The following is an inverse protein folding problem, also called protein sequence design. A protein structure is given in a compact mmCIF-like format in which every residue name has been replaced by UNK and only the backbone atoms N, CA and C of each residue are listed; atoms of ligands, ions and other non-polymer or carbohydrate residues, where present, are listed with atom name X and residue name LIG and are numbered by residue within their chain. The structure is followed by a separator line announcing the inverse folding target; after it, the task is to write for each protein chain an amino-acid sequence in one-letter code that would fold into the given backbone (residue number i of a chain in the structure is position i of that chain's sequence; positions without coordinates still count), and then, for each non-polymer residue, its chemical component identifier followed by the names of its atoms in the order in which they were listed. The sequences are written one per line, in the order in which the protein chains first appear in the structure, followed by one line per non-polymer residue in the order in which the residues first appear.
data_IF_876657827766
#
_entry.id   IF_876657827766
#
_cell.length_a   1.000
_cell.length_b   1.000
_cell.length_c   1.000
_cell.angle_alpha   90.00
_cell.angle_beta   90.00
_cell.angle_gamma   90.00
#
_symmetry.space_group_name_H-M   'P 1'
#
loop_
_entity.id
_entity.type
_entity.pdbx_description
1 polymer ?
#
# COMPACT_ATOMS: atom_id res chain seq x y z
N UNK A 1 24.61 15.77 17.88
CA UNK A 1 23.31 14.48 17.53
C UNK A 1 23.18 14.28 16.06
N UNK A 2 23.29 13.14 15.19
CA UNK A 2 23.24 12.98 13.95
C UNK A 2 21.93 12.41 13.60
N UNK A 3 21.42 13.53 12.59
CA UNK A 3 20.08 13.13 12.51
C UNK A 3 20.03 12.28 11.38
N UNK A 4 19.77 11.20 11.82
CA UNK A 4 19.11 10.01 10.49
C UNK A 4 18.08 10.64 9.62
N UNK A 5 18.48 10.28 8.24
CA UNK A 5 17.62 10.99 7.32
C UNK A 5 17.26 9.80 6.47
N UNK A 6 15.76 9.75 6.69
CA UNK A 6 15.41 8.47 5.60
C UNK A 6 14.50 8.68 4.24
N UNK A 7 14.50 8.51 3.01
CA UNK A 7 13.89 8.42 2.10
C UNK A 7 12.26 7.78 1.76
N UNK A 8 11.57 8.14 2.02
CA UNK A 8 9.97 7.50 1.51
C UNK A 8 9.62 7.95 -0.07
N UNK A 9 10.15 6.87 -0.92
CA UNK A 9 10.15 6.74 -2.22
C UNK A 9 8.41 6.33 -2.76
N UNK A 10 8.14 7.37 -3.51
CA UNK A 10 6.76 7.30 -3.91
C UNK A 10 6.40 5.82 -4.81
N UNK A 11 5.48 5.22 -5.05
CA UNK A 11 4.99 4.16 -6.38
C UNK A 11 4.34 4.50 -7.58
N UNK A 12 4.92 4.28 -8.50
CA UNK A 12 4.10 4.38 -9.58
C UNK A 12 3.43 2.76 -10.02
N UNK A 13 2.00 2.79 -11.00
CA UNK A 13 1.18 1.29 -11.12
C UNK A 13 1.73 2.08 -12.79
N UNK A 14 2.85 0.93 -13.15
CA UNK A 14 3.42 1.13 -14.65
C UNK A 14 2.15 0.66 -15.69
N UNK A 15 1.72 -0.18 -15.27
CA UNK A 15 0.66 -0.82 -15.72
C UNK A 15 -0.43 -1.35 -14.43
N UNK A 16 -1.88 -1.35 -14.61
CA UNK A 16 -2.66 -2.19 -13.85
C UNK A 16 -3.92 -2.75 -14.54
N UNK A 17 -4.02 -3.65 -14.32
CA UNK A 17 -5.11 -4.89 -14.99
C UNK A 17 -6.46 -5.21 -13.50
N UNK A 18 -7.79 -5.26 -14.10
CA UNK A 18 -8.40 -6.10 -12.46
C UNK A 18 -9.17 -7.26 -13.67
N UNK A 19 -8.59 -8.37 -12.52
CA UNK A 19 -8.64 -9.60 -13.21
C UNK A 19 -9.76 -10.56 -12.59
N UNK A 20 -10.71 -9.75 -12.19
CA UNK A 20 -11.70 -10.40 -11.19
C UNK A 20 -12.59 -9.82 -10.07
N UNK A 21 -13.33 -9.86 -9.49
CA UNK A 21 -14.00 -9.90 -8.57
C UNK A 21 -14.07 -10.84 -7.53
N UNK A 22 -13.59 -10.98 -6.09
CA UNK A 22 -13.94 -11.75 -5.18
C UNK A 22 -14.64 -11.30 -3.83
N UNK A 23 -15.71 -11.18 -3.94
CA UNK A 23 -17.03 -10.61 -3.19
C UNK A 23 -16.56 -9.27 -3.29
N UNK A 24 -15.99 -8.22 -2.05
CA UNK A 24 -15.93 -6.88 -1.75
C UNK A 24 -14.40 -6.31 -2.72
N UNK A 25 -13.66 -7.29 -2.91
CA UNK A 25 -12.09 -7.07 -3.37
C UNK A 25 -12.70 -7.31 -4.59
N UNK A 26 -11.51 -6.64 -5.57
CA UNK A 26 -11.00 -6.46 -7.27
C UNK A 26 -9.43 -7.24 -6.83
N UNK A 27 -9.78 -8.27 -8.02
CA UNK A 27 -8.22 -9.32 -7.76
C UNK A 27 -7.05 -8.03 -9.25
N UNK A 28 -6.43 -7.52 -9.02
CA UNK A 28 -5.43 -6.76 -9.77
C UNK A 28 -4.37 -7.66 -9.71
N UNK A 29 -3.73 -7.33 -10.83
CA UNK A 29 -2.57 -7.31 -10.81
C UNK A 29 -1.39 -5.91 -11.50
N UNK A 30 -0.41 -5.68 -11.62
CA UNK A 30 0.05 -4.52 -11.63
C UNK A 30 1.94 -4.50 -11.64
N UNK A 31 2.04 -3.76 -12.90
CA UNK A 31 3.51 -3.53 -13.43
C UNK A 31 3.95 -2.41 -12.18
N UNK A 32 4.67 -2.33 -11.31
CA UNK A 32 5.29 -1.47 -9.99
C UNK A 32 6.57 -0.97 -10.26
N UNK A 33 6.68 0.64 -10.53
CA UNK A 33 7.86 1.46 -10.42
C UNK A 33 8.26 2.02 -8.96
N UNK A 34 9.32 2.74 -8.62
CA UNK A 34 9.12 3.51 -7.79
C UNK A 34 10.15 4.26 -8.21
N UNK A 35 9.76 6.15 -7.93
CA UNK A 35 10.60 7.02 -8.16
C UNK A 35 11.04 7.70 -6.92
N UNK A 36 11.71 8.66 -7.65
CA UNK A 36 13.12 9.41 -6.77
C UNK A 36 11.90 10.72 -6.20
N UNK A 37 10.88 10.70 -6.34
CA UNK A 37 10.04 11.72 -5.61
C UNK A 37 9.79 10.49 -4.04
N UNK A 38 10.29 11.47 -2.93
CA UNK A 38 10.21 10.68 -1.70
C UNK A 38 9.94 12.02 -0.54
N UNK A 39 8.81 11.69 0.32
CA UNK A 39 8.91 12.07 1.60
C UNK A 39 10.12 11.56 2.38
N UNK A 40 10.49 13.28 2.79
CA UNK A 40 11.68 13.21 3.73
C UNK A 40 11.43 12.73 5.29
N UNK A 41 12.09 12.04 6.03
CA UNK A 41 12.01 11.44 7.58
C UNK A 41 12.84 11.27 7.81
N UNK A 42 12.81 12.17 9.19
CA UNK A 42 14.10 12.46 10.56
C UNK A 42 13.54 11.55 11.18
N UNK A 43 14.37 10.92 12.19
CA UNK A 43 14.24 9.75 13.12
C UNK A 43 15.09 10.29 14.29
N UNK A 44 14.82 10.13 15.09
CA UNK A 44 15.99 10.33 16.45
C UNK A 44 15.58 9.82 18.31
N UNK A 45 15.93 8.86 18.23
CA UNK A 45 15.69 8.20 20.23
C UNK A 45 15.82 9.63 20.86
N UNK A 46 14.60 9.50 21.88
CA UNK A 46 14.80 10.85 22.69
C UNK A 46 14.44 10.20 24.29
N UNK A 47 14.71 11.07 25.52
CA UNK A 47 14.31 10.22 26.65
C UNK A 47 12.70 10.62 26.96
N UNK A 48 12.12 11.02 26.28
CA UNK A 48 10.60 11.55 26.89
C UNK A 48 9.42 10.07 27.06
N UNK A 49 8.27 10.51 27.40
CA UNK A 49 7.81 9.16 28.15
C UNK A 49 6.77 8.66 26.93
N UNK A 50 6.56 9.79 25.52
CA UNK A 50 5.79 9.49 24.53
C UNK A 50 6.56 9.48 23.42
N UNK A 51 5.80 8.56 22.42
CA UNK A 51 6.79 9.28 20.75
C UNK A 51 5.92 10.71 20.42
N UNK A 52 6.55 11.51 19.38
CA UNK A 52 6.46 12.61 18.87
C UNK A 52 6.70 12.58 17.51
N UNK A 53 5.88 12.45 16.53
CA UNK A 53 5.65 12.35 14.60
C UNK A 53 4.44 13.55 14.70
N UNK A 54 5.58 14.67 13.79
CA UNK A 54 5.05 15.60 12.85
C UNK A 54 5.62 15.57 12.04
N UNK A 55 4.56 16.34 11.21
CA UNK A 55 4.50 16.75 9.99
C UNK A 55 4.18 17.95 9.31
N UNK A 56 5.77 18.53 8.31
CA UNK A 56 5.69 19.80 7.50
C UNK A 56 5.74 19.70 6.46
N UNK A 57 5.92 20.75 5.66
CA UNK A 57 5.88 21.51 4.52
C UNK A 57 4.89 21.69 3.58
N UNK A 58 4.69 21.36 2.27
CA UNK A 58 3.63 21.54 1.26
C UNK A 58 2.20 20.85 1.12
N UNK A 59 2.57 19.53 1.66
CA UNK A 59 1.42 18.63 1.82
C UNK A 59 1.21 18.48 2.94
N UNK A 60 1.28 18.80 3.92
CA UNK A 60 1.68 18.45 5.63
C UNK A 60 0.07 19.03 6.47
N UNK A 61 -0.77 19.79 5.70
CA UNK A 61 -1.92 20.65 5.77
C UNK A 61 -2.73 19.41 5.97
N UNK A 62 -3.67 19.26 7.06
CA UNK A 62 -4.56 18.16 7.39
C UNK A 62 -4.35 16.98 7.66
N UNK A 63 -3.18 16.34 7.86
CA UNK A 63 -3.01 15.09 8.24
C UNK A 63 -3.33 14.76 9.58
N UNK A 64 -3.95 14.03 10.16
CA UNK A 64 -4.67 13.94 11.10
C UNK A 64 -3.60 13.20 12.64
N UNK A 65 -4.35 12.87 13.63
CA UNK A 65 -3.50 12.90 14.71
C UNK A 65 -3.30 10.74 14.52
N UNK A 66 -4.20 10.53 13.72
CA UNK A 66 -4.47 9.10 13.53
C UNK A 66 -3.48 8.52 11.83
N UNK A 67 -2.75 8.68 11.46
CA UNK A 67 -1.69 8.77 10.74
C UNK A 67 -1.02 7.45 10.85
N UNK A 68 -0.43 6.91 9.56
CA UNK A 68 0.15 5.63 9.42
C UNK A 68 1.48 5.09 9.97
N UNK A 69 2.31 6.12 10.55
CA UNK A 69 3.24 6.61 11.11
C UNK A 69 3.06 6.40 12.69
N UNK A 70 1.96 7.19 12.99
CA UNK A 70 1.28 7.20 14.29
C UNK A 70 0.62 5.47 14.99
N UNK A 71 0.19 5.04 13.99
CA UNK A 71 -0.19 3.38 14.16
C UNK A 71 1.08 2.98 14.79
N UNK A 72 2.12 2.69 13.58
CA UNK A 72 3.32 1.82 13.69
C UNK A 72 3.93 1.87 15.05
N UNK A 73 4.42 2.87 15.18
CA UNK A 73 4.64 2.93 17.11
C UNK A 73 3.96 2.70 17.94
N UNK A 74 2.45 3.11 17.81
CA UNK A 74 1.42 2.58 18.60
C UNK A 74 1.89 0.58 18.48
N UNK A 75 1.64 0.11 17.46
CA UNK A 75 2.03 -1.59 17.47
C UNK A 75 3.61 -1.81 18.19
N UNK A 76 4.10 -0.96 17.79
CA UNK A 76 5.87 -1.43 18.18
C UNK A 76 5.59 -1.19 19.55
N UNK A 77 5.04 -0.52 20.54
CA UNK A 77 4.65 -0.11 22.02
C UNK A 77 4.16 -1.19 22.15
N UNK A 78 3.30 -1.39 21.54
CA UNK A 78 2.31 -2.59 22.51
C UNK A 78 2.83 -4.00 22.08
N UNK A 79 3.56 -3.94 21.53
CA UNK A 79 4.36 -5.32 21.10
C UNK A 79 5.80 -5.26 21.90
N UNK A 80 5.89 -4.33 22.81
CA UNK A 80 7.30 -4.11 23.65
C UNK A 80 8.78 -3.94 22.83
N UNK A 81 8.49 -4.04 20.95
CA UNK A 81 9.59 -4.21 20.18
C UNK A 81 10.58 -3.31 20.38
N UNK A 82 10.01 -1.93 21.08
CA UNK A 82 10.65 -1.29 21.22
C UNK A 82 11.92 -1.02 22.10
N UNK A 83 12.00 -1.65 23.29
CA UNK A 83 12.09 -1.73 24.49
C UNK A 83 12.11 -0.58 25.37
N UNK A 84 10.79 0.10 25.61
CA UNK A 84 10.62 1.57 25.95
C UNK A 84 11.34 2.86 25.29
N UNK A 85 12.33 2.06 24.18
CA UNK A 85 13.04 3.74 23.12
C UNK A 85 11.60 4.52 22.75
N UNK A 86 11.55 5.58 23.30
CA UNK A 86 10.94 6.45 22.42
C UNK A 86 11.27 7.02 21.24
N UNK A 87 11.09 8.20 20.13
CA UNK A 87 11.64 8.46 19.21
C UNK A 87 10.73 10.01 18.69
N UNK A 88 11.63 10.98 18.37
CA UNK A 88 11.31 11.82 17.79
C UNK A 88 10.72 11.66 16.00
N UNK A 89 10.16 11.74 15.54
CA UNK A 89 9.70 11.90 14.06
C UNK A 89 9.28 13.16 13.54
N UNK A 90 10.13 13.63 12.36
CA UNK A 90 9.45 14.68 11.71
C UNK A 90 9.57 13.94 10.26
N UNK A 91 8.36 14.32 9.35
CA UNK A 91 8.39 13.95 8.21
C UNK A 91 7.71 15.14 7.19
N UNK A 92 8.99 15.83 6.44
CA UNK A 92 8.68 16.45 5.31
C UNK A 92 8.04 16.23 4.28
N UNK A 93 6.47 16.48 4.00
CA UNK A 93 5.73 15.87 3.16
C UNK A 93 6.16 16.96 1.41
N UNK A 94 6.45 16.08 0.91
CA UNK A 94 6.67 16.21 -0.38
C UNK A 94 5.50 15.40 -1.65
N UNK A 95 4.84 14.26 -1.25
CA UNK A 95 4.27 13.93 -1.71
C UNK A 95 2.55 13.93 -1.53
N UNK A 96 1.72 14.66 -2.82
CA UNK A 96 0.30 14.89 -1.95
C UNK A 96 -0.42 13.83 -1.17
N UNK A 97 -1.37 14.25 -0.46
CA UNK A 97 -2.50 12.75 -0.37
C UNK A 97 -3.35 12.64 -1.28
N UNK A 98 -3.61 11.67 -1.22
CA UNK A 98 -4.94 11.24 -2.03
C UNK A 98 -4.54 11.37 -3.67
N UNK A 99 -3.30 10.87 -3.91
CA UNK A 99 -2.39 11.24 -5.28
C UNK A 99 -2.03 9.54 -6.28
N UNK A 100 -2.71 8.48 -5.16
CA UNK A 100 -2.51 7.10 -5.85
C UNK A 100 -0.76 7.21 -5.51
N UNK A 101 -0.18 7.45 -4.79
CA UNK A 101 1.38 7.28 -4.84
C UNK A 101 1.46 6.17 -3.44
N UNK A 102 0.62 6.48 -2.63
CA UNK A 102 1.20 5.46 -1.76
C UNK A 102 1.34 6.09 -0.24
N UNK A 103 1.82 7.04 -0.42
CA UNK A 103 2.73 7.92 0.41
C UNK A 103 3.09 7.95 2.09
N UNK A 104 1.40 7.71 2.27
CA UNK A 104 1.36 7.63 3.86
C UNK A 104 2.11 5.92 4.51
N UNK A 105 1.78 4.99 3.61
CA UNK A 105 2.32 3.66 3.99
C UNK A 105 3.16 3.34 3.75
N UNK A 106 3.93 4.48 2.74
CA UNK A 106 5.24 4.09 2.72
C UNK A 106 6.23 5.24 3.34
N UNK A 107 5.53 5.60 4.05
CA UNK A 107 6.16 6.70 4.86
C UNK A 107 6.62 5.33 6.35
N UNK A 108 5.34 4.81 6.62
CA UNK A 108 5.30 4.24 7.55
C UNK A 108 6.35 2.73 7.47
N UNK A 109 6.32 2.03 6.57
CA UNK A 109 7.48 1.22 5.69
C UNK A 109 8.84 1.67 6.45
N UNK A 110 9.12 2.83 5.44
CA UNK A 110 10.72 3.17 5.93
C UNK A 110 10.71 3.89 6.65
N UNK A 111 10.08 4.20 7.84
CA UNK A 111 10.52 4.26 9.37
C UNK A 111 10.50 2.22 10.13
N UNK A 112 9.46 1.67 9.70
CA UNK A 112 10.07 0.31 9.96
C UNK A 112 11.25 -0.30 9.69
N UNK A 113 11.70 0.30 8.11
CA UNK A 113 12.91 -0.47 7.54
C UNK A 113 14.17 0.00 8.13
N UNK A 114 14.28 1.48 8.52
CA UNK A 114 15.14 1.89 9.33
C UNK A 114 15.71 1.59 10.70
N UNK A 115 14.22 1.08 11.69
CA UNK A 115 14.20 0.99 13.27
C UNK A 115 14.72 -0.84 12.80
N UNK A 116 14.27 -1.85 11.80
CA UNK A 116 15.16 -2.67 11.61
C UNK A 116 16.95 -2.83 11.14
N UNK A 117 16.98 -1.99 10.63
CA UNK A 117 18.14 -1.70 9.91
C UNK A 117 19.13 -1.40 11.13
N UNK A 118 18.81 -0.22 11.98
CA UNK A 118 19.22 0.11 13.14
C UNK A 118 19.34 -0.94 14.36
N UNK A 119 18.92 -2.26 14.15
CA UNK A 119 19.06 -3.42 15.14
C UNK A 119 17.90 -3.00 16.08
N UNK A 120 16.93 -1.74 16.12
CA UNK A 120 16.05 -1.70 17.26
C UNK A 120 15.24 -2.73 17.45
N UNK A 121 14.85 -2.97 16.34
CA UNK A 121 13.87 -4.03 15.92
C UNK A 121 14.83 -5.44 15.16
N UNK A 122 14.36 -6.57 16.21
CA UNK A 122 15.06 -7.75 15.22
C UNK A 122 14.06 -8.59 14.23
N UNK A 123 14.14 -8.24 13.01
CA UNK A 123 13.69 -8.75 11.93
C UNK A 123 13.06 -10.15 11.65
N UNK A 124 14.14 -11.09 12.74
CA UNK A 124 13.69 -12.67 12.57
C UNK A 124 12.96 -12.73 13.72
N UNK A 125 13.07 -11.48 15.06
CA UNK A 125 11.75 -11.80 15.40
C UNK A 125 10.32 -11.68 15.56
N UNK A 126 9.67 -12.61 16.00
CA UNK A 126 8.34 -13.57 14.89
C UNK A 126 7.07 -12.75 15.19
N UNK A 127 7.13 -11.11 16.12
CA UNK A 127 6.45 -10.22 16.53
C UNK A 127 6.92 -9.30 15.06
N UNK A 128 7.87 -8.85 14.76
CA UNK A 128 8.51 -8.13 13.91
C UNK A 128 7.59 -8.23 12.32
N UNK A 129 7.64 -9.13 12.13
CA UNK A 129 7.03 -9.34 10.31
C UNK A 129 5.49 -9.31 10.69
N UNK A 130 4.37 -9.63 11.84
CA UNK A 130 3.43 -9.49 11.55
C UNK A 130 2.97 -7.91 11.65
N UNK A 131 4.34 -7.39 11.90
CA UNK A 131 3.96 -5.14 11.74
C UNK A 131 3.97 -4.96 10.46
N UNK A 132 4.83 -5.70 9.50
CA UNK A 132 4.73 -5.30 7.78
C UNK A 132 3.17 -5.12 7.64
N UNK A 133 2.23 -5.97 8.46
CA UNK A 133 1.06 -6.40 7.68
C UNK A 133 -0.25 -5.78 8.35
N UNK A 134 0.34 -5.12 9.75
CA UNK A 134 -0.34 -4.64 10.33
C UNK A 134 -0.76 -3.16 10.04
N UNK A 135 0.49 -2.03 9.55
CA UNK A 135 0.72 -0.87 8.98
C UNK A 135 -0.54 -0.35 8.35
N UNK A 136 -1.63 -0.21 8.85
CA UNK A 136 -2.96 -0.37 7.96
C UNK A 136 -3.92 -0.49 8.28
N UNK A 137 -3.92 -1.61 9.18
CA UNK A 137 -5.15 -2.60 9.42
C UNK A 137 -5.41 -2.52 11.52
N UNK A 138 -6.79 -3.75 11.43
CA UNK A 138 -6.97 -3.43 12.93
C UNK A 138 -6.09 -4.45 13.70
N UNK A 139 -6.24 -4.07 14.94
CA UNK A 139 -5.00 -4.83 16.24
C UNK A 139 -5.78 -5.84 16.61
N UNK A 140 -5.11 -7.10 15.99
CA UNK A 140 -5.32 -8.35 16.38
C UNK A 140 -4.66 -8.53 18.05
N UNK A 141 -5.12 -9.03 19.03
CA UNK A 141 -4.49 -10.17 19.93
C UNK A 141 -4.93 -11.74 20.06
N UNK A 142 -4.06 -12.52 19.69
CA UNK A 142 -4.12 -13.96 19.81
C UNK A 142 -3.50 -15.09 20.66
N UNK A 143 -4.74 -15.73 21.76
CA UNK A 143 -4.23 -16.55 22.30
C UNK A 143 -5.06 -17.76 22.17
N UNK A 144 -4.08 -18.43 22.00
CA UNK A 144 -4.66 -20.27 22.64
C UNK A 144 -5.31 -20.93 23.60
N UNK A 145 -6.04 -21.36 23.48
CA UNK A 145 -7.21 -21.96 24.84
C UNK A 145 -7.80 -22.94 25.13
N UNK A 146 -8.06 -23.73 26.02
CA UNK A 146 -8.76 -25.48 25.73
C UNK A 146 -10.16 -25.20 26.02
N UNK A 147 -10.45 -24.54 25.28
CA UNK A 147 -11.87 -24.23 25.39
C UNK A 147 -12.72 -24.81 24.28
N UNK A 148 -13.82 -25.53 23.54
CA UNK A 148 -14.33 -26.33 22.76
C UNK A 148 -14.54 -25.86 21.41
N UNK A 149 -14.66 -23.99 21.70
CA UNK A 149 -14.79 -23.41 20.17
C UNK A 149 -14.12 -22.15 20.23
N UNK A 150 -13.71 -21.08 19.50
CA UNK A 150 -12.66 -19.93 19.13
C UNK A 150 -13.70 -18.91 19.64
N UNK A 151 -13.02 -18.16 19.84
CA UNK A 151 -13.59 -17.32 20.55
C UNK A 151 -13.41 -15.92 19.91
N UNK A 152 -14.07 -15.27 19.46
CA UNK A 152 -13.26 -14.05 18.21
C UNK A 152 -14.29 -12.75 19.09
N UNK A 153 -13.88 -11.70 19.39
CA UNK A 153 -14.47 -10.61 19.84
C UNK A 153 -13.77 -9.52 18.80
N UNK A 154 -14.65 -8.59 18.86
CA UNK A 154 -14.64 -7.05 18.15
C UNK A 154 -14.47 -5.70 19.57
N UNK A 155 -13.68 -5.11 19.27
CA UNK A 155 -13.85 -3.98 20.50
C UNK A 155 -13.44 -2.42 19.80
N UNK A 156 -13.66 -1.25 20.19
CA UNK A 156 -12.65 -0.38 19.50
C UNK A 156 -14.02 0.98 18.73
N UNK A 157 -13.32 1.60 18.25
CA UNK A 157 -14.21 3.20 17.67
C UNK A 157 -15.37 2.55 16.49
N UNK A 158 -14.82 1.64 15.78
CA UNK A 158 -15.99 0.43 14.65
C UNK A 158 -16.14 -0.47 15.08
N UNK A 159 -16.47 -1.01 15.98
CA UNK A 159 -16.68 -2.25 16.48
C UNK A 159 -18.38 -3.07 16.19
N UNK A 160 -19.00 -1.68 16.14
CA UNK A 160 -20.49 -1.81 16.45
C UNK A 160 -20.96 -2.11 15.31
N UNK A 161 -21.91 -3.44 15.24
CA UNK A 161 -22.86 -3.68 14.49
C UNK A 161 -21.67 -4.73 13.50
N UNK A 162 -20.78 -5.56 14.19
CA UNK A 162 -20.17 -6.46 13.34
C UNK A 162 -20.72 -7.45 13.74
N UNK A 163 -21.38 -8.63 12.47
CA UNK A 163 -22.11 -9.48 12.68
C UNK A 163 -21.19 -10.72 12.83
N UNK A 164 -22.23 -11.51 13.44
CA UNK A 164 -21.19 -12.94 13.59
C UNK A 164 -20.34 -13.75 13.14
N UNK A 165 -21.09 -13.27 11.08
CA UNK A 165 -20.44 -13.92 9.79
C UNK A 165 -19.21 -13.00 9.46
N UNK A 166 -18.43 -12.60 10.70
CA UNK A 166 -17.25 -12.29 10.02
C UNK A 166 -15.94 -12.99 9.10
N UNK A 167 -14.86 -12.44 8.36
CA UNK A 167 -13.97 -12.89 7.59
C UNK A 167 -12.79 -13.84 8.60
N UNK A 168 -12.40 -13.22 9.93
CA UNK A 168 -12.30 -13.94 11.22
C UNK A 168 -12.67 -15.35 11.06
N UNK A 169 -14.11 -15.23 11.85
CA UNK A 169 -14.95 -16.18 11.67
C UNK A 169 -14.65 -17.03 10.68
N UNK A 170 -14.71 -17.33 9.76
CA UNK A 170 -14.79 -17.06 8.11
C UNK A 170 -13.88 -18.45 8.00
N UNK A 171 -12.70 -17.52 8.69
CA UNK A 171 -11.31 -18.38 8.42
C UNK A 171 -11.57 -19.61 9.09
N UNK A 172 -11.34 -19.28 10.35
CA UNK A 172 -11.34 -20.82 11.60
C UNK A 172 -12.52 -21.42 11.14
N UNK A 173 -13.40 -21.07 10.85
CA UNK A 173 -14.13 -22.53 9.72
C UNK A 173 -13.76 -23.09 8.48
N UNK A 174 -12.69 -22.38 7.95
CA UNK A 174 -12.45 -23.18 6.80
C UNK A 174 -10.97 -24.06 7.78
N UNK A 175 -10.44 -22.96 8.17
CA UNK A 175 -9.36 -24.35 8.85
C UNK A 175 -9.90 -25.32 9.86
N UNK A 176 -10.38 -25.28 10.95
CA UNK A 176 -11.38 -26.81 11.33
C UNK A 176 -11.74 -27.68 10.10
N UNK A 177 -12.50 -27.32 9.41
CA UNK A 177 -13.33 -27.86 8.18
C UNK A 177 -11.55 -28.72 7.27
N UNK A 178 -10.89 -28.02 7.48
CA UNK A 178 -9.47 -28.56 6.37
C UNK A 178 -8.83 -29.12 7.62
N UNK A 179 -9.36 -29.19 9.03
CA UNK A 179 -8.40 -29.82 10.04
C UNK A 179 -6.93 -29.32 10.14
N UNK A 180 -6.78 -28.05 9.52
CA UNK A 180 -5.42 -27.70 10.18
C UNK A 180 -5.05 -27.38 10.82
N UNK A 181 -6.09 -26.96 11.75
CA UNK A 181 -5.65 -26.68 13.48
C UNK A 181 -5.64 -27.67 14.04
N UNK A 182 -5.45 -29.17 14.00
CA UNK A 182 -5.16 -30.24 15.43
C UNK A 182 -6.12 -29.72 16.63
N UNK A 183 -7.42 -29.67 16.31
CA UNK A 183 -8.27 -29.28 17.48
C UNK A 183 -7.50 -28.29 18.48
N UNK A 184 -6.93 -26.85 18.15
CA UNK A 184 -6.22 -26.03 18.92
C UNK A 184 -7.59 -25.00 18.62
N UNK A 185 -8.12 -24.32 19.63
CA UNK A 185 -8.78 -23.38 19.91
C UNK A 185 -8.55 -22.12 20.48
N UNK A 186 -8.58 -20.77 19.87
CA UNK A 186 -7.95 -19.31 19.84
C UNK A 186 -9.12 -18.54 20.26
N UNK A 187 -8.56 -17.53 21.55
CA UNK A 187 -8.95 -16.12 21.78
C UNK A 187 -8.85 -15.18 20.98
N UNK A 188 -9.70 -14.36 20.23
CA UNK A 188 -8.91 -13.34 19.64
C UNK A 188 -9.80 -12.18 20.14
N UNK A 189 -8.69 -11.21 20.38
CA UNK A 189 -9.75 -9.61 20.51
C UNK A 189 -8.81 -8.45 19.47
N UNK A 190 -10.03 -7.97 18.53
CA UNK A 190 -9.81 -7.31 17.81
C UNK A 190 -10.28 -6.11 17.88
N UNK A 191 -9.21 -4.97 17.84
CA UNK A 191 -9.74 -3.73 18.01
C UNK A 191 -9.89 -3.15 16.89
N UNK A 192 -10.68 -2.78 16.52
CA UNK A 192 -11.39 -2.12 15.10
C UNK A 192 -10.80 -0.70 15.33
N UNK A 193 -9.84 -0.47 13.97
CA UNK A 193 -9.61 0.99 14.14
C UNK A 193 -10.02 1.44 12.79
N UNK A 194 -10.45 0.75 11.78
CA UNK A 194 -10.49 0.79 10.01
C UNK A 194 -12.24 0.77 10.26
N UNK A 195 -12.77 1.46 10.12
CA UNK A 195 -14.48 1.88 9.56
C UNK A 195 -14.90 0.15 8.78
N UNK A 196 -15.94 0.12 8.84
CA UNK A 196 -16.53 -0.97 7.86
C UNK A 196 -16.99 -0.83 6.65
N UNK A 197 -17.13 -1.57 6.13
CA UNK A 197 -17.16 -0.85 4.56
C UNK A 197 -16.67 0.30 3.83
N UNK A 198 -15.76 0.06 4.44
CA UNK A 198 -15.06 1.75 3.68
C UNK A 198 -14.04 1.68 2.66
N UNK A 199 -13.94 0.57 1.55
CA UNK A 199 -13.44 -0.18 0.64
C UNK A 199 -11.80 -0.33 1.04
N UNK A 200 -11.10 -0.16 2.41
CA UNK A 200 -9.80 -0.49 3.00
C UNK A 200 -9.47 -2.22 3.33
N UNK A 201 -10.61 -3.03 2.92
CA UNK A 201 -10.43 -4.10 3.09
C UNK A 201 -9.86 -5.20 4.45
N UNK A 202 -10.44 -4.24 5.68
CA UNK A 202 -10.03 -4.43 6.81
C UNK A 202 -10.35 -5.36 7.51
N UNK A 203 -11.87 -6.33 7.10
CA UNK A 203 -12.03 -7.34 7.35
C UNK A 203 -10.97 -8.61 7.09
N UNK A 204 -10.97 -8.67 5.57
CA UNK A 204 -9.93 -9.41 5.12
C UNK A 204 -8.35 -9.44 5.51
N UNK A 205 -7.93 -8.34 5.65
CA UNK A 205 -6.73 -7.80 6.28
C UNK A 205 -6.71 -8.70 7.98
N UNK A 206 -7.49 -8.61 8.71
CA UNK A 206 -7.73 -9.17 9.47
C UNK A 206 -7.37 -10.27 10.06
N UNK A 207 -8.56 -11.23 8.73
CA UNK A 207 -8.24 -12.79 8.28
C UNK A 207 -6.87 -13.18 7.72
N UNK A 208 -6.52 -12.38 7.24
CA UNK A 208 -4.99 -12.65 7.09
C UNK A 208 -3.52 -12.48 7.45
N UNK A 209 -3.64 -11.36 8.44
CA UNK A 209 -3.02 -11.70 9.56
C UNK A 209 -3.16 -12.81 10.69
N UNK A 210 -4.43 -12.91 10.81
CA UNK A 210 -4.54 -14.17 11.83
C UNK A 210 -3.65 -15.53 10.93
N UNK A 211 -4.44 -15.55 9.56
CA UNK A 211 -3.55 -17.11 9.17
C UNK A 211 -2.21 -16.87 9.32
N UNK A 212 -1.69 -15.34 8.24
CA UNK A 212 0.25 -15.60 8.82
C UNK A 212 0.77 -15.77 10.14
N UNK A 213 -0.03 -15.22 11.40
CA UNK A 213 0.16 -15.52 12.60
C UNK A 213 0.17 -17.58 12.41
N UNK A 214 -0.72 -18.34 12.60
CA UNK A 214 -1.27 -19.62 12.59
C UNK A 214 -0.01 -19.86 11.88
N UNK A 215 0.49 -19.79 10.38
CA UNK A 215 1.75 -20.24 9.59
C UNK A 215 2.51 -20.23 10.29
N UNK A 216 3.23 -18.85 10.93
CA UNK A 216 4.02 -18.37 11.47
C UNK A 216 4.80 -18.94 12.84
N UNK A 217 3.46 -19.76 13.43
CA UNK A 217 3.69 -20.31 14.83
C UNK A 217 3.60 -22.15 14.52
N UNK A 218 4.11 -22.01 13.07
CA UNK A 218 3.91 -23.37 12.74
C UNK A 218 2.44 -24.21 13.09
N UNK A 219 1.68 -23.15 13.96
CA UNK A 219 0.32 -24.12 14.23
C UNK A 219 -0.09 -24.77 12.87
N UNK A 220 -0.40 -24.20 11.91
CA UNK A 220 -0.56 -24.37 10.68
C UNK A 220 0.29 -24.63 9.64
N UNK A 221 0.55 -25.77 8.91
CA UNK A 221 1.35 -25.97 7.84
C UNK A 221 0.71 -26.24 6.44
N UNK A 222 -0.18 -24.89 5.92
CA UNK A 222 -0.73 -25.03 4.85
C UNK A 222 0.38 -25.69 3.01
N UNK A 223 -0.15 -27.03 2.59
CA UNK A 223 0.70 -26.66 1.23
C UNK A 223 0.06 -25.75 0.78
N UNK A 224 0.63 -25.90 -0.86
CA UNK A 224 0.58 -24.71 -1.86
C UNK A 224 -0.64 -23.96 -2.34
N UNK A 225 -1.33 -24.89 -2.57
CA UNK A 225 -2.55 -25.00 -2.98
C UNK A 225 -4.09 -24.41 -2.29
N UNK A 226 -3.66 -24.39 -0.42
CA UNK A 226 -4.23 -23.89 0.22
C UNK A 226 -4.29 -22.78 0.79
N UNK A 227 -2.49 -22.29 1.20
CA UNK A 227 -1.84 -21.14 1.26
C UNK A 227 -2.46 -20.04 0.24
N UNK A 228 -2.34 -21.01 -1.57
CA UNK A 228 -3.07 -19.60 -2.15
C UNK A 228 -4.48 -18.96 -2.09
N UNK A 229 -5.59 -20.25 -1.67
CA UNK A 229 -6.81 -19.93 -1.74
C UNK A 229 -7.19 -18.79 -0.35
N UNK A 230 -5.86 -18.90 1.01
CA UNK A 230 -6.27 -18.13 1.63
C UNK A 230 -5.78 -16.14 1.52
N UNK A 231 -4.63 -16.50 1.29
CA UNK A 231 -3.90 -15.44 0.78
C UNK A 231 -4.57 -14.73 -0.13
N UNK A 232 -5.38 -14.83 -1.17
CA UNK A 232 -6.61 -14.10 -1.97
C UNK A 232 -7.06 -13.48 -1.07
N UNK A 233 -7.49 -13.08 0.21
CA UNK A 233 -7.68 -12.70 1.19
C UNK A 233 -7.08 -11.40 1.75
N UNK A 234 -5.90 -10.95 1.28
CA UNK A 234 -4.80 -10.01 1.87
C UNK A 234 -4.39 -9.11 0.47
N UNK A 235 -4.76 -7.52 1.59
CA UNK A 235 -4.29 -6.48 0.61
C UNK A 235 -2.99 -6.19 0.55
N UNK A 236 -2.41 -5.79 -0.80
CA UNK A 236 -1.08 -5.94 -1.17
C UNK A 236 -0.15 -4.33 -1.06
N UNK A 237 -0.71 -3.49 -0.44
CA UNK A 237 0.01 -2.24 -0.41
C UNK A 237 1.14 -1.99 0.76
N UNK A 238 0.76 -2.57 1.56
CA UNK A 238 1.54 -2.67 2.65
C UNK A 238 2.81 -3.09 2.16
N UNK A 239 3.07 -4.10 2.21
CA UNK A 239 3.90 -4.78 1.47
C UNK A 239 4.95 -4.30 0.12
N UNK A 240 4.49 -3.39 -0.45
CA UNK A 240 4.74 -2.61 -1.57
C UNK A 240 5.63 -1.99 -1.13
N UNK A 241 5.43 -1.71 0.43
CA UNK A 241 6.05 -0.04 0.81
C UNK A 241 7.61 -0.69 1.93
N UNK A 242 7.53 -1.87 1.55
CA UNK A 242 8.65 -2.61 2.32
C UNK A 242 9.66 -3.63 0.95
N UNK A 243 9.63 -2.99 -0.24
CA UNK A 243 10.02 -3.34 -1.36
C UNK A 243 10.29 -2.16 -2.14
N UNK A 244 11.69 -1.93 -1.55
CA UNK A 244 12.03 -0.32 -2.40
C UNK A 244 12.95 -0.44 -4.05
N UNK A 245 11.82 -1.78 -4.67
CA UNK A 245 12.65 -1.84 -6.13
C UNK A 245 11.44 -2.09 -7.25
N UNK A 246 11.55 -2.06 -7.89
CA UNK A 246 10.57 -2.45 -9.46
C UNK A 246 10.34 -4.04 -9.04
N UNK A 247 8.67 -3.54 -9.12
CA UNK A 247 7.97 -5.48 -8.89
C UNK A 247 6.99 -5.14 -9.76
N UNK A 248 6.62 -6.58 -10.09
CA UNK A 248 5.53 -7.35 -10.59
C UNK A 248 3.88 -7.94 -9.47
N UNK A 249 3.08 -7.45 -9.49
CA UNK A 249 1.86 -8.33 -8.73
C UNK A 249 1.31 -8.75 -9.72
N UNK A 250 1.34 -10.17 -9.65
CA UNK A 250 0.71 -10.88 -10.00
C UNK A 250 -1.03 -10.97 -9.55
N UNK A 251 -1.99 -11.50 -10.91
CA UNK A 251 -3.39 -11.26 -10.28
C UNK A 251 -3.94 -12.38 -8.86
N UNK A 252 -2.91 -13.38 -8.82
CA UNK A 252 -2.95 -14.31 -7.21
C UNK A 252 -1.74 -13.90 -6.45
N UNK A 253 -1.77 -12.48 -6.34
CA UNK A 253 -1.10 -11.84 -4.95
C UNK A 253 0.30 -12.37 -5.02
N UNK A 254 0.65 -12.46 -5.91
CA UNK A 254 2.36 -12.74 -5.33
C UNK A 254 3.02 -11.53 -6.24
N UNK A 255 4.00 -11.05 -5.79
CA UNK A 255 5.08 -9.84 -5.51
C UNK A 255 5.99 -10.45 -6.02
N UNK A 256 6.44 -10.38 -7.60
CA UNK A 256 8.02 -10.58 -7.48
C UNK A 256 8.62 -9.26 -7.72
N UNK A 257 10.21 -8.94 -7.15
CA UNK A 257 10.89 -8.02 -7.36
C UNK A 257 11.71 -8.59 -8.68
N UNK A 258 11.83 -6.89 -9.68
CA UNK A 258 12.51 -7.13 -10.76
C UNK A 258 13.68 -5.89 -10.55
N UNK A 259 15.12 -6.57 -10.78
CA UNK A 259 15.97 -5.76 -10.34
C UNK A 259 16.66 -5.29 -12.13
N UNK A 260 17.49 -3.89 -11.96
CA UNK A 260 18.07 -3.34 -13.35
C UNK A 260 16.82 -3.23 -14.85
N UNK A 261 15.65 -2.66 -14.26
CA UNK A 261 14.62 -2.08 -15.22
C UNK A 261 15.10 -1.26 -15.28
N UNK A 262 14.77 -0.61 -17.06
CA UNK A 262 15.18 0.71 -17.51
C UNK A 262 14.23 2.18 -16.55
N UNK A 263 15.24 3.08 -16.62
CA UNK A 263 15.06 4.28 -16.11
C UNK A 263 14.09 5.18 -16.80
N UNK A 264 13.06 5.79 -16.38
CA UNK A 264 12.22 6.76 -17.09
C UNK A 264 12.34 7.75 -16.59
N UNK A 265 12.29 9.19 -16.90
CA UNK A 265 11.50 10.57 -16.70
C UNK A 265 9.99 10.88 -16.47
N UNK A 266 10.03 11.18 -15.09
CA UNK A 266 8.39 11.43 -15.99
C UNK A 266 8.16 12.96 -15.10
N UNK A 267 7.21 13.02 -15.64
CA UNK A 267 6.39 14.18 -15.49
C UNK A 267 4.97 13.92 -14.77
N UNK A 268 4.40 14.17 -13.25
CA UNK A 268 3.16 14.02 -12.55
C UNK A 268 2.13 15.02 -12.42
N UNK A 269 1.79 14.83 -12.57
CA UNK A 269 0.63 15.85 -12.46
C UNK A 269 -0.77 15.62 -11.65
N UNK A 270 -0.75 16.50 -10.61
CA UNK A 270 -1.90 15.96 -9.32
C UNK A 270 -2.94 17.37 -9.22
N UNK A 271 -4.14 17.01 -9.92
CA UNK A 271 -5.12 18.21 -9.90
C UNK A 271 -5.26 18.80 -8.51
N UNK A 272 -6.11 19.85 -8.28
CA UNK A 272 -6.67 20.44 -6.66
C UNK A 272 -7.41 19.59 -6.29
N UNK A 273 -8.27 18.31 -6.52
CA UNK A 273 -8.64 17.30 -6.65
C UNK A 273 -8.36 16.15 -6.64
N UNK A 274 -9.03 14.90 -5.66
CA UNK A 274 -8.28 13.77 -5.57
C UNK A 274 -9.70 12.92 -6.64
N UNK A 275 -9.62 11.60 -6.09
CA UNK A 275 -10.53 10.60 -7.08
C UNK A 275 -10.57 9.84 -5.62
N UNK A 276 -11.92 9.44 -5.25
CA UNK A 276 -12.89 8.20 -4.49
C UNK A 276 -12.38 7.26 -4.95
N UNK A 277 -11.05 6.14 -4.63
CA UNK A 277 -10.77 5.23 -4.68
C UNK A 277 -11.73 3.97 -4.97
N UNK A 278 -13.17 3.93 -3.86
CA UNK A 278 -14.37 3.42 -3.38
C UNK A 278 -15.22 3.63 -5.31
N UNK A 279 -15.35 4.96 -4.99
CA UNK A 279 -16.20 5.12 -6.35
C UNK A 279 -15.69 4.84 -7.62
N UNK A 280 -14.21 4.85 -8.00
CA UNK A 280 -13.67 4.31 -8.98
C UNK A 280 -13.71 2.71 -9.36
N UNK A 281 -13.69 1.88 -7.89
CA UNK A 281 -13.84 0.66 -8.01
C UNK A 281 -15.27 0.03 -8.17
N UNK A 282 -15.87 0.79 -7.41
CA UNK A 282 -18.00 0.39 -7.70
C UNK A 282 -17.91 0.51 -8.89
N UNK A 283 -17.17 1.23 -9.66
CA UNK A 283 -17.74 1.14 -11.29
C UNK A 283 -17.13 0.28 -12.27
N UNK A 284 -16.12 -0.24 -12.01
CA UNK A 284 -15.43 -1.30 -12.26
C UNK A 284 -17.05 -2.49 -13.05
N UNK A 285 -17.11 -2.69 -14.24
CA UNK A 285 -18.15 -3.60 -14.95
C UNK A 285 -17.64 -5.13 -15.26
N UNK A 286 -16.44 -4.58 -16.20
CA UNK A 286 -15.21 -5.48 -17.34
C UNK A 286 -13.83 -5.97 -16.57
N UNK A 287 -13.41 -7.59 -16.73
CA UNK A 287 -12.41 -7.61 -16.41
C UNK A 287 -11.05 -8.29 -17.14
N UNK A 288 -10.04 -7.74 -16.93
CA UNK A 288 -9.13 -8.56 -17.74
C UNK A 288 -8.42 -9.95 -17.81
N UNK A 289 -8.23 -9.85 -18.94
CA UNK A 289 -7.03 -11.66 -18.52
C UNK A 289 -6.10 -11.40 -18.08
N UNK A 290 -5.77 -12.41 -17.21
CA UNK A 290 -4.51 -12.28 -16.52
C UNK A 290 -3.17 -12.18 -17.57
N UNK A 291 -2.35 -11.53 -17.14
CA UNK A 291 -1.25 -11.25 -17.97
C UNK A 291 0.18 -11.19 -17.49
N UNK A 292 0.39 -10.99 -15.99
CA UNK A 292 1.35 -10.75 -15.15
C UNK A 292 1.69 -11.72 -14.40
N UNK A 293 1.25 -13.12 -14.50
CA UNK A 293 1.66 -13.95 -13.97
C UNK A 293 3.09 -15.04 -13.94
N UNK A 294 3.73 -14.95 -15.22
CA UNK A 294 4.77 -14.71 -15.24
C UNK A 294 5.68 -13.90 -15.25
N UNK A 295 6.01 -13.33 -14.56
CA UNK A 295 6.75 -11.95 -14.71
C UNK A 295 8.19 -12.17 -14.89
N UNK A 296 8.42 -11.05 -16.04
CA UNK A 296 9.34 -10.91 -16.48
C UNK A 296 10.17 -9.81 -16.83
N UNK A 297 11.34 -9.53 -16.87
CA UNK A 297 12.26 -8.17 -17.38
C UNK A 297 11.85 -7.30 -17.87
N UNK A 298 12.03 -7.45 -19.11
CA UNK A 298 11.03 -7.23 -20.67
C UNK A 298 9.90 -5.99 -20.20
N UNK A 299 8.71 -6.57 -19.71
CA UNK A 299 7.35 -6.07 -19.13
C UNK A 299 7.89 -4.48 -18.45
N UNK A 300 9.18 -4.34 -18.04
CA UNK A 300 9.55 -2.87 -17.92
C UNK A 300 9.86 -2.07 -19.10
N UNK A 301 10.11 -2.67 -20.46
CA UNK A 301 10.82 -1.94 -21.59
C UNK A 301 9.92 -1.22 -22.16
N UNK A 302 9.98 -0.10 -22.72
CA UNK A 302 9.05 0.57 -23.17
C UNK A 302 7.93 0.12 -24.71
N UNK A 303 8.62 -0.34 -25.62
CA UNK A 303 7.73 -1.48 -26.42
C UNK A 303 6.32 -2.29 -25.42
N UNK A 304 7.05 -2.72 -24.31
CA UNK A 304 5.65 -3.53 -23.54
C UNK A 304 4.84 -2.44 -22.88
N UNK A 305 5.33 -1.64 -22.22
CA UNK A 305 4.50 -0.89 -21.46
C UNK A 305 3.80 0.15 -22.09
N UNK A 306 3.84 0.52 -23.62
CA UNK A 306 2.88 1.65 -24.35
C UNK A 306 1.49 0.71 -24.46
N UNK A 307 1.69 -0.72 -25.06
CA UNK A 307 0.49 -1.69 -25.17
C UNK A 307 0.01 -1.49 -23.91
N UNK A 308 0.30 -1.15 -22.58
CA UNK A 308 -0.39 -1.70 -21.38
C UNK A 308 -1.59 -0.44 -21.06
N UNK A 309 -2.47 -0.73 -20.16
CA UNK A 309 -3.11 0.32 -19.69
C UNK A 309 -3.68 0.06 -18.18
N UNK A 310 -3.88 1.16 -17.41
CA UNK A 310 -4.76 1.27 -16.01
C UNK A 310 -5.99 1.00 -16.33
N UNK A 311 -6.56 0.19 -16.04
CA UNK A 311 -7.90 -0.65 -15.74
C UNK A 311 -8.85 0.31 -15.29
N UNK A 312 -8.44 1.16 -14.40
CA UNK A 312 -9.32 2.11 -13.31
C UNK A 312 -9.19 3.98 -14.37
N UNK A 313 -8.22 4.12 -15.41
CA UNK A 313 -7.69 5.35 -16.20
C UNK A 313 -9.42 5.71 -16.95
N UNK A 314 -10.05 4.62 -17.59
CA UNK A 314 -11.29 4.99 -18.54
C UNK A 314 -12.36 5.27 -17.69
N UNK A 315 -12.47 4.91 -16.62
CA UNK A 315 -13.23 5.02 -15.58
C UNK A 315 -13.37 6.26 -14.96
N UNK A 316 -11.48 6.67 -14.56
CA UNK A 316 -11.93 7.73 -13.85
C UNK A 316 -11.90 9.25 -14.80
N UNK A 317 -11.64 9.22 -16.07
CA UNK A 317 -11.68 10.03 -16.70
C UNK A 317 -12.97 10.23 -17.20
N UNK A 318 -14.35 9.11 -17.02
CA UNK A 318 -15.62 9.61 -17.36
C UNK A 318 -16.26 10.16 -16.22
N UNK A 319 -15.51 9.76 -14.98
CA UNK A 319 -15.75 10.41 -13.74
C UNK A 319 -15.67 11.77 -13.43
N UNK A 320 -14.31 12.02 -13.88
CA UNK A 320 -13.61 13.35 -13.58
C UNK A 320 -13.22 14.05 -14.99
N UNK A 321 -13.75 14.60 -15.77
CA UNK A 321 -13.75 15.20 -17.06
C UNK A 321 -12.37 15.99 -17.21
N UNK A 322 -12.09 16.84 -16.19
CA UNK A 322 -10.97 17.54 -16.31
C UNK A 322 -9.45 16.19 -16.13
N UNK A 323 -9.81 15.35 -15.50
CA UNK A 323 -8.21 14.61 -15.93
C UNK A 323 -8.12 13.93 -17.24
N UNK A 324 -9.23 14.09 -18.11
CA UNK A 324 -9.04 13.70 -19.24
C UNK A 324 -8.39 15.15 -20.62
N UNK A 325 -8.87 15.97 -20.08
CA UNK A 325 -8.12 17.36 -20.39
C UNK A 325 -6.65 17.57 -20.19
N UNK A 326 -6.55 17.11 -18.94
CA UNK A 326 -4.96 17.27 -18.59
C UNK A 326 -4.37 16.25 -18.91
N UNK A 327 -5.11 14.75 -19.38
CA UNK A 327 -3.99 13.45 -19.98
C UNK A 327 -4.20 13.94 -21.41
N UNK A 328 -4.81 14.48 -22.05
CA UNK A 328 -4.72 14.92 -23.73
C UNK A 328 -3.42 16.21 -23.93
N UNK A 329 -3.96 16.92 -22.69
CA UNK A 329 -2.80 18.24 -22.90
C UNK A 329 -1.13 17.66 -22.85
N UNK A 330 -0.89 16.32 -21.58
CA UNK A 330 0.44 15.58 -21.74
C UNK A 330 0.80 15.14 -22.53
N UNK A 331 0.09 14.25 -23.49
CA UNK A 331 0.04 13.82 -24.50
C UNK A 331 0.14 14.26 -25.59
N UNK A 332 -0.16 15.15 -25.87
CA UNK A 332 0.17 16.40 -27.04
C UNK A 332 1.89 17.31 -26.67
N UNK A 333 2.50 16.74 -25.63
CA UNK A 333 3.05 17.87 -24.60
C UNK A 333 4.43 17.41 -24.88
N UNK A 334 5.54 17.69 -25.95
CA UNK A 334 6.91 17.08 -25.50
C UNK A 334 7.10 15.45 -25.74
N UNK A 335 6.47 14.99 -26.99
CA UNK A 335 6.53 13.66 -27.70
C UNK A 335 6.86 12.85 -26.38
N UNK A 336 5.86 12.63 -25.48
CA UNK A 336 6.06 11.25 -24.21
C UNK A 336 5.89 9.78 -24.99
N UNK A 337 6.99 9.15 -24.10
CA UNK A 337 6.97 7.52 -24.63
C UNK A 337 5.35 7.14 -24.26
N UNK A 338 4.80 7.56 -23.19
CA UNK A 338 3.55 7.25 -22.81
C UNK A 338 2.68 7.58 -21.71
N UNK A 339 1.36 8.52 -22.23
CA UNK A 339 0.86 9.31 -20.64
C UNK A 339 -0.29 8.13 -19.96
N UNK A 340 0.14 7.88 -18.58
CA UNK A 340 -1.24 7.12 -17.99
C UNK A 340 -1.57 7.48 -16.63
N UNK A 341 -2.90 7.28 -16.24
CA UNK A 341 -2.84 7.55 -14.82
C UNK A 341 -2.63 6.61 -13.84
N UNK A 342 -1.94 6.76 -12.39
CA UNK A 342 -1.38 5.85 -11.80
C UNK A 342 -2.30 5.42 -10.30
N UNK A 343 -2.40 4.21 -10.37
CA UNK A 343 -3.54 3.77 -9.01
C UNK A 343 -4.68 4.02 -9.43
N UNK A 344 -5.92 4.54 -8.38
CA UNK A 344 -7.00 5.34 -8.95
C UNK A 344 -7.43 6.61 -9.12
N UNK A 345 -6.13 7.34 -9.59
CA UNK A 345 -5.60 8.56 -9.93
C UNK A 345 -5.46 9.17 -8.42
N UNK A 346 -5.84 10.78 -8.43
CA UNK A 346 -6.13 11.59 -9.57
C UNK A 346 -4.89 12.02 -10.21
N UNK A 347 -3.68 11.11 -10.19
CA UNK A 347 -2.42 12.04 -10.69
C UNK A 347 -2.35 11.19 -11.88
N UNK A 348 -1.90 12.27 -13.20
CA UNK A 348 -1.59 11.42 -14.20
C UNK A 348 -0.20 11.72 -14.94
N UNK A 349 0.53 10.76 -14.91
CA UNK A 349 2.01 10.59 -15.45
C UNK A 349 2.27 10.61 -17.28
N UNK A 350 3.27 11.21 -17.60
CA UNK A 350 3.60 11.43 -18.83
C UNK A 350 5.05 10.99 -18.70
N UNK A 351 5.53 9.94 -19.17
CA UNK A 351 6.85 9.21 -19.30
C UNK A 351 7.83 9.81 -20.51
N UNK A 352 8.80 10.28 -20.26
CA UNK A 352 9.82 10.60 -20.69
C UNK A 352 11.74 9.91 -21.29
N UNK A 353 11.64 9.63 -22.63
CA UNK A 353 13.61 9.45 -22.43
C UNK A 353 14.72 10.49 -21.71
N UNK A 354 14.01 11.62 -21.73
CA UNK A 354 15.10 12.29 -21.33
C UNK A 354 14.65 13.55 -20.58
N UNK A 355 15.50 13.66 -19.37
CA UNK A 355 15.20 14.78 -18.01
C UNK A 355 14.91 16.38 -19.09
N UNK A 356 15.41 16.48 -20.07
CA UNK A 356 14.85 17.92 -20.74
C UNK A 356 13.84 18.03 -21.35
N UNK A 357 13.14 16.92 -21.78
CA UNK A 357 11.53 17.03 -22.65
C UNK A 357 10.63 16.75 -21.53
N UNK A 358 10.68 15.96 -20.47
CA UNK A 358 10.51 16.10 -18.91
C UNK A 358 10.20 17.23 -18.10
N UNK A 359 11.53 18.58 -18.33
CA UNK A 359 11.20 19.88 -17.64
C UNK A 359 10.58 20.23 -18.50
N UNK A 360 10.70 20.71 -20.15
CA UNK A 360 9.91 21.41 -20.74
C UNK A 360 8.49 21.02 -20.74
N UNK A 361 8.06 19.83 -20.46
CA UNK A 361 6.39 19.03 -20.34
C UNK A 361 6.05 19.38 -19.14
N UNK A 362 6.60 19.71 -18.00
CA UNK A 362 6.39 20.29 -16.42
C UNK A 362 6.15 22.02 -16.79
N UNK A 363 7.35 22.57 -17.61
CA UNK A 363 7.01 23.77 -17.55
C UNK A 363 5.99 24.44 -18.59
N UNK A 364 5.53 24.02 -19.81
CA UNK A 364 4.59 24.35 -20.71
C UNK A 364 3.14 23.73 -19.75
N UNK A 365 3.33 22.83 -19.05
CA UNK A 365 1.83 22.74 -18.32
C UNK A 365 1.67 23.62 -17.09
N UNK A 366 2.38 24.31 -16.50
CA UNK A 366 2.63 24.98 -15.13
C UNK A 366 2.53 26.28 -15.79
N UNK A 367 2.78 26.82 -17.44
CA UNK A 367 2.05 28.54 -17.35
C UNK A 367 0.62 27.94 -17.63
N UNK A 368 -0.08 26.73 -18.26
CA UNK A 368 -1.32 26.47 -18.33
C UNK A 368 -2.29 26.38 -17.49
N UNK A 369 -1.68 25.55 -16.14
CA UNK A 369 -2.11 25.05 -15.49
C UNK A 369 -1.70 25.66 -13.73
N UNK A 370 -1.52 26.86 -13.32
CA UNK A 370 -0.74 27.57 -12.63
C UNK A 370 -0.96 26.44 -11.36
N UNK A 371 -2.19 26.47 -10.92
CA UNK A 371 -2.59 25.78 -9.46
C UNK A 371 -2.21 24.54 -9.33
N UNK A 372 -1.92 23.86 -10.26
CA UNK A 372 -2.12 22.02 -10.34
C UNK A 372 -0.80 21.69 -9.67
N UNK A 373 -0.32 20.74 -8.98
CA UNK A 373 0.84 20.49 -8.55
C UNK A 373 1.30 19.59 -9.88
N UNK A 374 2.49 20.02 -9.95
CA UNK A 374 3.22 19.08 -11.06
C UNK A 374 4.81 19.04 -10.63
N UNK A 375 5.31 17.61 -10.83
CA UNK A 375 6.55 17.38 -10.77
C UNK A 375 7.46 16.67 -11.73
N UNK A 376 8.67 17.31 -11.49
CA UNK A 376 9.34 16.22 -12.22
C UNK A 376 9.86 14.93 -11.56
N UNK A 377 10.14 13.37 -12.12
CA UNK A 377 11.02 12.60 -11.24
C UNK A 377 11.64 11.53 -12.32
N UNK A 378 12.31 10.54 -11.45
CA UNK A 378 13.04 9.29 -12.37
C UNK A 378 12.26 8.24 -11.54
N UNK A 379 12.51 7.13 -12.37
CA UNK A 379 12.40 6.13 -11.73
C UNK A 379 13.64 5.17 -11.39
N UNK A 380 13.47 4.90 -10.33
CA UNK A 380 14.34 4.03 -9.50
C UNK A 380 14.94 2.67 -9.73
#
# INVERSE_FOLDING_TARGET
MKINKIKSNAKLNLALNITGKKKVLHKIESIIGFIDLHDVISINQHNGKKHHISFYGKFSKNIGKKNTVQKLFQILDKENLLKNKKFKVKIKKLIPQEAGLGGGSMNAASVFNYLVKKKIINPNHQKTRSICDFVGSDVISINQHNRKKHHISFYGKFSKNIGKKNTVQKLFQILDKENLLKNKKFKFKIKKLIPQEAGLGGGSMNAASVFNYLVKKKIINPNYQNTRSICDLVGSDVILGTISSSCVLSSVGRIKKIYNTPKYYSTLVKPDFGCSTKKIYSAVRKYTKSKYNKPKKNMFGVKYLIDQQNALETIALKKYPKLKKIKLFLESTNNPLFVRMTGSGSTIVAYYNSLKSCKLAKAKFKRKYKNYWCVTAKTI
#
